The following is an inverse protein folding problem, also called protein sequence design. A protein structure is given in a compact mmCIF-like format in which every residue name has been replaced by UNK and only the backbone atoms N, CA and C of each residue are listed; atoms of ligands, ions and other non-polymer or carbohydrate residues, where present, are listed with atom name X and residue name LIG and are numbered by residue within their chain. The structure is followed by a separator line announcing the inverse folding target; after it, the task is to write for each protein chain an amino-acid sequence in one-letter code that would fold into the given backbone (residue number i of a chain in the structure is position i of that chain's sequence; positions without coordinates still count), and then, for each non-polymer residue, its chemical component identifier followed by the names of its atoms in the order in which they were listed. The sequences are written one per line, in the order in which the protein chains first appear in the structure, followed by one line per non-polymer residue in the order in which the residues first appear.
data_IF_367384018268
#
_entry.id   IF_367384018268
#
_cell.length_a   1.000
_cell.length_b   1.000
_cell.length_c   1.000
_cell.angle_alpha   90.00
_cell.angle_beta   90.00
_cell.angle_gamma   90.00
#
_symmetry.space_group_name_H-M   'P 1'
#
loop_
_entity.id
_entity.type
_entity.pdbx_description
1 polymer ?
#
# COMPACT_ATOMS: atom_id res chain seq x y z
N UNK A 1 -3.71 10.98 -10.08
CA UNK A 1 -2.89 10.38 -9.39
C UNK A 1 -1.57 9.58 -9.04
N UNK A 2 -0.75 9.94 -7.73
CA UNK A 2 0.58 8.69 -8.40
C UNK A 2 0.66 7.64 -7.01
N UNK A 3 -0.12 7.99 -6.49
CA UNK A 3 -0.53 6.92 -4.69
C UNK A 3 -1.59 6.92 -4.28
N UNK A 4 -2.37 5.37 -4.14
CA UNK A 4 -3.56 5.50 -3.21
C UNK A 4 -3.05 4.87 -1.60
N UNK A 5 -3.10 6.03 -0.27
CA UNK A 5 -2.95 5.09 0.70
C UNK A 5 -4.19 4.22 1.36
N UNK A 6 -4.58 3.29 1.46
CA UNK A 6 -5.25 2.44 2.15
C UNK A 6 -5.24 1.98 3.80
N UNK A 7 -5.97 2.73 4.53
CA UNK A 7 -6.26 3.08 5.98
C UNK A 7 -7.14 2.14 6.29
N UNK A 8 -6.81 0.66 6.99
CA UNK A 8 -7.41 -0.23 7.98
C UNK A 8 -7.12 -0.31 8.66
N UNK A 9 -8.58 -0.18 10.04
CA UNK A 9 -8.81 -0.48 11.20
C UNK A 9 -9.16 -1.48 11.52
N UNK A 10 -9.51 -2.64 10.68
CA UNK A 10 -10.26 -4.11 10.82
C UNK A 10 -9.84 -4.94 9.45
N UNK A 11 -9.63 -6.17 9.92
CA UNK A 11 -9.43 -7.00 9.48
C UNK A 11 -10.02 -7.29 7.23
N UNK A 12 -9.98 -6.36 6.91
CA UNK A 12 -10.61 -6.69 5.80
C UNK A 12 -9.06 -6.05 4.65
N UNK A 13 -8.04 -6.01 5.28
CA UNK A 13 -6.85 -5.76 4.38
C UNK A 13 -6.49 -6.68 3.47
N UNK A 14 -6.94 -8.02 3.93
CA UNK A 14 -6.64 -9.33 3.04
C UNK A 14 -7.68 -9.60 1.57
N UNK A 15 -8.57 -9.16 2.16
CA UNK A 15 -9.66 -8.70 1.12
C UNK A 15 -9.88 -7.39 0.25
N UNK A 16 -9.83 -6.43 0.76
CA UNK A 16 -9.68 -5.48 -0.14
C UNK A 16 -8.77 -4.79 -0.51
N UNK A 17 -7.67 -4.64 -0.15
CA UNK A 17 -6.25 -5.00 -1.52
C UNK A 17 -6.44 -5.41 -2.63
N UNK A 18 -6.44 -6.87 -2.39
CA UNK A 18 -6.41 -7.44 -3.59
C UNK A 18 -7.19 -7.31 -4.39
N UNK A 19 -8.20 -6.75 -4.45
CA UNK A 19 -9.97 -6.24 -5.25
C UNK A 19 -9.54 -4.64 -5.53
N UNK A 20 -9.08 -4.16 -5.00
CA UNK A 20 -8.64 -2.62 -4.99
C UNK A 20 -7.35 -2.76 -6.16
N UNK A 21 -6.53 -3.64 -6.34
CA UNK A 21 -5.53 -3.76 -7.22
C UNK A 21 -6.11 -4.26 -8.62
N UNK A 22 -6.90 -5.19 -8.27
CA UNK A 22 -7.69 -5.66 -9.47
C UNK A 22 -8.50 -4.86 -10.17
N UNK A 23 -9.26 -4.14 -9.24
CA UNK A 23 -9.91 -2.75 -10.34
C UNK A 23 -9.07 -1.76 -10.95
N UNK A 24 -7.89 -1.21 -9.82
CA UNK A 24 -7.05 -0.19 -10.98
C UNK A 24 -5.79 -0.94 -12.35
N UNK A 25 -5.94 -2.77 -12.07
CA UNK A 25 -5.65 -2.98 -13.12
C UNK A 25 -6.82 -3.19 -14.06
N UNK A 26 -8.54 -3.14 -14.01
CA UNK A 26 -9.32 -3.06 -14.91
C UNK A 26 -9.20 -1.82 -15.57
N UNK A 27 -8.82 -0.69 -14.77
CA UNK A 27 -8.80 0.52 -15.17
C UNK A 27 -7.64 1.13 -15.99
N UNK A 28 -6.61 0.32 -16.40
CA UNK A 28 -5.36 0.31 -16.85
C UNK A 28 -4.39 1.53 -16.41
N UNK A 29 -4.53 0.92 -14.83
CA UNK A 29 -4.12 1.88 -13.81
C UNK A 29 -2.85 1.88 -12.90
N UNK A 30 -2.44 -0.14 -13.31
CA UNK A 30 -1.40 -0.27 -12.61
C UNK A 30 -0.14 0.55 -12.25
N UNK A 31 -0.06 1.37 -12.68
CA UNK A 31 1.24 2.62 -12.45
C UNK A 31 0.73 3.14 -10.62
N UNK A 32 -0.34 3.21 -10.58
CA UNK A 32 -0.52 3.52 -9.33
C UNK A 32 -0.27 3.10 -8.40
N UNK A 33 0.45 3.45 -7.41
CA UNK A 33 1.47 3.18 -5.96
C UNK A 33 0.37 2.62 -4.77
N UNK A 34 0.09 1.29 -4.95
CA UNK A 34 -0.53 1.05 -2.77
C UNK A 34 0.11 1.49 -2.22
N UNK A 35 -0.16 2.38 -1.10
CA UNK A 35 0.30 2.01 0.20
C UNK A 35 -0.64 1.72 0.83
N UNK A 36 -0.29 0.90 2.23
CA UNK A 36 -1.51 0.05 3.44
C UNK A 36 -1.00 0.50 4.30
N UNK A 37 -1.51 1.11 5.56
CA UNK A 37 -1.92 1.98 6.77
C UNK A 37 -2.71 1.48 7.67
N UNK A 38 -2.53 1.44 9.10
CA UNK A 38 -3.22 0.77 10.89
C UNK A 38 -3.11 -0.45 10.79
N UNK A 39 -3.73 -0.79 11.56
CA UNK A 39 -3.74 -1.54 12.42
C UNK A 39 -3.56 -3.32 11.58
N UNK A 40 -2.23 -2.97 11.42
CA UNK A 40 -2.52 -4.52 10.45
C UNK A 40 -1.36 -5.68 11.18
N UNK A 41 -1.79 -7.17 11.57
CA UNK A 41 -0.59 -7.73 12.05
C UNK A 41 0.22 -8.06 11.15
N UNK A 42 1.35 -8.26 11.50
CA UNK A 42 3.01 -8.47 11.05
C UNK A 42 2.99 -9.89 10.02
N UNK A 43 2.11 -10.85 10.85
CA UNK A 43 2.54 -12.01 10.12
C UNK A 43 1.45 -11.95 8.20
N UNK A 44 0.51 -10.75 8.51
CA UNK A 44 0.20 -10.90 6.99
C UNK A 44 0.46 -10.19 6.22
N UNK A 45 2.15 -9.52 5.97
CA UNK A 45 2.58 -8.30 5.62
C UNK A 45 3.17 -8.73 4.29
N UNK A 46 3.79 -10.21 4.03
CA UNK A 46 4.32 -11.04 3.06
C UNK A 46 3.21 -11.10 1.95
N UNK A 47 1.29 -11.85 2.48
CA UNK A 47 0.47 -11.40 1.87
C UNK A 47 0.25 -10.24 1.37
N UNK A 48 0.63 -8.82 1.54
CA UNK A 48 -0.39 -8.20 1.34
C UNK A 48 0.95 -7.18 -0.08
N UNK A 49 2.21 -7.43 0.76
CA UNK A 49 3.43 -7.43 -0.22
C UNK A 49 2.72 -7.93 -2.05
N UNK A 50 2.71 -9.16 -1.65
CA UNK A 50 2.92 -10.53 -2.57
C UNK A 50 1.12 -9.68 -3.66
N UNK A 51 0.24 -8.55 -2.99
CA UNK A 51 -0.64 -8.37 -3.43
C UNK A 51 -1.18 -7.19 -3.79
N UNK A 52 0.25 -6.92 -3.62
CA UNK A 52 0.10 -5.53 -4.76
C UNK A 52 0.32 -4.51 -3.19
N UNK A 53 1.02 -4.25 -2.21
CA UNK A 53 0.92 -3.35 -1.92
C UNK A 53 2.90 -2.97 -1.60
N UNK A 54 3.06 -1.72 -1.59
CA UNK A 54 4.25 -1.19 -1.91
C UNK A 54 4.86 -0.57 -0.97
N UNK A 55 4.24 -0.34 0.27
CA UNK A 55 4.61 -0.13 1.85
C UNK A 55 3.50 -0.02 2.71
N UNK A 56 4.09 -0.95 4.24
CA UNK A 56 3.33 -0.68 4.97
C UNK A 56 3.61 -0.10 5.85
N UNK A 57 2.97 0.89 6.83
CA UNK A 57 2.73 1.87 7.96
C UNK A 57 1.69 1.43 8.98
N UNK A 58 2.43 0.74 9.97
CA UNK A 58 1.48 0.08 11.38
C UNK A 58 1.57 1.27 12.03
N UNK A 59 1.31 0.31 13.63
CA UNK A 59 1.16 1.95 14.24
C UNK A 59 1.70 2.34 14.70
N UNK A 60 2.14 3.48 15.41
CA UNK A 60 3.48 4.33 15.97
C UNK A 60 4.60 5.02 14.44
N UNK A 61 3.95 4.81 13.38
CA UNK A 61 4.46 5.13 12.31
C UNK A 61 4.80 6.66 12.30
N UNK A 62 6.11 7.25 12.15
CA UNK A 62 6.67 8.73 12.40
C UNK A 62 5.97 9.50 11.08
N UNK A 63 5.70 10.20 11.01
CA UNK A 63 5.15 10.40 9.52
C UNK A 63 6.39 10.98 8.70
N UNK A 64 7.20 12.17 9.16
CA UNK A 64 8.16 12.09 8.44
C UNK A 64 9.12 11.07 7.29
N UNK A 65 8.81 10.26 8.44
CA UNK A 65 9.70 8.30 7.52
C UNK A 65 8.83 7.85 6.84
N UNK A 66 7.44 8.24 7.22
CA UNK A 66 6.78 7.74 5.95
C UNK A 66 7.06 8.53 4.30
N UNK A 67 6.71 9.44 4.61
CA UNK A 67 6.68 10.80 3.50
C UNK A 67 7.74 10.00 2.97
N UNK A 68 9.15 10.34 3.45
CA UNK A 68 9.94 9.91 3.13
C UNK A 68 10.07 8.10 2.08
N UNK A 69 9.59 7.42 2.82
CA UNK A 69 9.95 6.24 2.33
C UNK A 69 8.48 5.98 0.96
N UNK A 70 7.78 6.91 1.42
CA UNK A 70 6.68 7.05 -0.01
C UNK A 70 7.44 7.48 -1.19
N UNK A 71 8.24 8.69 -1.02
CA UNK A 71 8.84 9.39 -2.17
C UNK A 71 9.73 8.20 -2.97
N UNK A 72 10.83 7.36 -1.71
CA UNK A 72 11.70 6.99 -2.23
C UNK A 72 11.33 5.67 -3.22
N UNK A 73 9.83 4.99 -2.90
CA UNK A 73 9.65 4.31 -3.89
C UNK A 73 8.88 4.55 -5.22
N UNK A 74 8.13 5.87 -4.96
CA UNK A 74 7.48 6.19 -5.92
C UNK A 74 9.06 6.91 -7.01
N UNK A 75 10.11 7.58 -6.76
CA UNK A 75 11.03 7.49 -7.66
C UNK A 75 11.76 6.34 -8.01
N UNK A 76 12.12 5.25 -7.36
CA UNK A 76 12.06 3.74 -7.85
C UNK A 76 11.47 3.06 -8.87
N UNK A 77 9.85 3.59 -9.09
CA UNK A 77 8.97 2.89 -9.90
C UNK A 77 9.17 4.06 -11.38
N UNK A 78 9.97 5.31 -11.13
CA UNK A 78 9.32 6.42 -12.26
C UNK A 78 11.24 6.60 -12.80
N UNK A 79 12.11 5.68 -12.57
CA UNK A 79 13.29 6.09 -12.55
C UNK A 79 13.71 4.75 -13.65
#
# INVERSE_FOLDING_TARGET
AHVIGMSTMTAGHKTLLPELVKELKALDREDIMVVVGGVIPAQDYDFLYENGASAIFGPGTVIPVAAQKVIAELDRRHG
#
